data_IF_692414858288
#
_entry.id   IF_692414858288
#
_cell.length_a   1.000
_cell.length_b   1.000
_cell.length_c   1.000
_cell.angle_alpha   90.00
_cell.angle_beta   90.00
_cell.angle_gamma   90.00
#
_symmetry.space_group_name_H-M   'P 1'
#
loop_
_entity.id
_entity.type
_entity.pdbx_description
1 polymer ?
#
# COMPACT_ATOMS: atom_id res chain seq x y z
N UNK A 1 -7.14 7.33 -23.61
CA UNK A 1 -7.26 6.12 -22.56
C UNK A 1 -6.01 5.63 -22.70
N UNK A 2 -5.83 5.20 -21.23
CA UNK A 2 -4.18 4.42 -21.04
C UNK A 2 -4.77 3.39 -21.03
N UNK A 3 -3.66 2.24 -21.62
CA UNK A 3 -4.28 1.03 -22.24
C UNK A 3 -3.09 0.57 -20.31
N UNK A 4 -3.93 0.23 -19.63
CA UNK A 4 -3.36 -0.82 -18.81
C UNK A 4 -2.91 -1.55 -18.88
N UNK A 5 -1.28 -1.66 -18.22
CA UNK A 5 -0.27 -2.97 -18.51
C UNK A 5 -1.07 -4.14 -18.44
N UNK A 6 -0.54 -5.03 -19.56
CA UNK A 6 -0.81 -6.69 -19.23
C UNK A 6 -0.64 -7.40 -17.97
N UNK A 7 -1.20 -7.87 -17.04
CA UNK A 7 -0.80 -9.02 -15.70
C UNK A 7 -0.31 -10.10 -16.65
N UNK A 8 1.05 -10.17 -16.42
CA UNK A 8 1.19 -11.47 -16.40
C UNK A 8 1.46 -12.14 -15.09
N UNK A 9 0.14 -13.70 -15.13
CA UNK A 9 0.49 -14.45 -14.02
C UNK A 9 0.69 -16.10 -14.30
N UNK A 10 0.89 -16.61 -13.61
CA UNK A 10 1.44 -17.75 -13.68
C UNK A 10 0.01 -18.89 -13.95
N UNK A 11 0.14 -20.24 -14.72
CA UNK A 11 -0.76 -20.61 -15.13
C UNK A 11 -2.09 -21.66 -14.24
N UNK A 12 -1.33 -21.38 -13.03
CA UNK A 12 -1.96 -21.72 -12.04
C UNK A 12 -3.24 -20.64 -11.44
N UNK A 13 -2.96 -19.39 -11.50
CA UNK A 13 -3.51 -18.22 -11.22
C UNK A 13 -5.15 -18.33 -11.31
N UNK A 14 -5.63 -18.00 -10.81
CA UNK A 14 -7.32 -18.19 -10.99
C UNK A 14 -8.11 -17.13 -10.31
N UNK A 15 -7.36 -16.07 -9.50
CA UNK A 15 -7.81 -15.14 -9.25
C UNK A 15 -8.19 -13.70 -9.93
N UNK A 16 -8.54 -13.45 -10.50
CA UNK A 16 -9.53 -12.04 -11.02
C UNK A 16 -8.42 -10.94 -10.53
N UNK A 17 -7.49 -10.16 -11.66
CA UNK A 17 -6.78 -9.06 -11.35
C UNK A 17 -7.06 -8.04 -12.24
N UNK A 18 -7.10 -6.65 -11.40
CA UNK A 18 -7.13 -5.43 -12.51
C UNK A 18 -5.99 -4.43 -11.79
N UNK A 19 -5.26 -3.92 -12.98
CA UNK A 19 -4.41 -2.67 -12.80
C UNK A 19 -5.03 -1.35 -13.20
N UNK A 20 -4.76 -0.30 -12.08
CA UNK A 20 -5.51 1.00 -13.35
C UNK A 20 -4.72 2.02 -11.93
N UNK A 21 -4.50 2.95 -12.64
CA UNK A 21 -3.96 4.18 -11.91
C UNK A 21 -4.90 5.16 -11.78
N UNK A 22 -4.84 5.95 -10.15
CA UNK A 22 -6.08 6.90 -9.97
C UNK A 22 -5.23 8.24 -10.35
N UNK A 23 -6.44 8.73 -10.79
CA UNK A 23 -6.33 10.75 -10.73
C UNK A 23 -5.08 11.33 -9.84
N UNK A 24 -4.87 10.59 -8.51
CA UNK A 24 -3.27 11.36 -8.21
C UNK A 24 -2.25 10.40 -8.58
N UNK A 25 -2.42 9.65 -9.68
CA UNK A 25 -1.13 8.94 -9.95
C UNK A 25 -0.82 7.86 -8.93
N UNK A 26 -1.80 6.83 -8.43
CA UNK A 26 -1.64 6.04 -7.84
C UNK A 26 -1.53 4.91 -7.95
N UNK A 27 -0.76 3.86 -8.35
CA UNK A 27 -0.98 2.96 -9.52
C UNK A 27 -1.13 1.42 -7.94
N UNK A 28 -2.67 0.74 -8.42
CA UNK A 28 -3.20 0.05 -7.89
C UNK A 28 -3.41 -1.49 -8.25
N UNK A 29 -3.03 -2.85 -7.84
CA UNK A 29 -3.84 -3.69 -8.41
C UNK A 29 -4.75 -4.17 -7.55
N UNK A 30 -5.77 -4.42 -7.90
CA UNK A 30 -6.86 -5.16 -7.60
C UNK A 30 -6.91 -6.54 -7.31
N UNK A 31 -7.12 -7.49 -6.41
CA UNK A 31 -7.35 -8.69 -6.64
C UNK A 31 -8.42 -9.42 -6.40
N UNK A 32 -9.13 -9.52 -6.80
CA UNK A 32 -10.88 -10.74 -6.45
C UNK A 32 -10.54 -12.28 -6.63
N UNK A 33 -10.20 -12.37 -5.33
CA UNK A 33 -11.05 -13.80 -4.66
C UNK A 33 -12.39 -13.83 -3.89
N UNK A 34 -13.47 -14.80 -4.49
CA UNK A 34 -14.58 -14.50 -3.73
C UNK A 34 -14.56 -16.44 -2.67
N UNK A 35 -13.18 -16.67 -3.13
CA UNK A 35 -12.90 -17.87 -1.92
C UNK A 35 -12.07 -17.77 -0.78
N UNK A 36 -11.53 -16.39 -1.16
CA UNK A 36 -10.59 -15.58 0.45
C UNK A 36 -11.59 -15.85 1.76
N UNK A 37 -10.82 -16.22 2.53
CA UNK A 37 -11.38 -16.04 4.24
C UNK A 37 -10.99 -14.95 4.83
N UNK A 38 -9.68 -13.86 4.03
CA UNK A 38 -9.93 -12.98 4.98
C UNK A 38 -9.22 -11.80 3.33
N UNK A 39 -9.50 -10.62 3.85
CA UNK A 39 -8.48 -9.40 2.44
C UNK A 39 -7.89 -8.94 3.37
N UNK A 40 -6.84 -8.38 2.33
CA UNK A 40 -5.82 -7.79 2.73
C UNK A 40 -5.55 -6.63 1.75
N UNK A 41 -4.36 -5.50 2.43
CA UNK A 41 -4.44 -5.03 1.45
C UNK A 41 -2.87 -3.80 2.36
N UNK A 42 -2.11 -3.93 1.00
CA UNK A 42 -0.69 -3.00 1.37
C UNK A 42 -0.57 -1.89 0.38
N UNK A 43 0.60 -0.90 1.43
CA UNK A 43 0.89 0.33 0.16
C UNK A 43 2.27 0.48 0.56
N UNK A 44 2.70 0.46 -0.59
CA UNK A 44 4.14 0.64 -0.82
C UNK A 44 4.49 2.66 -1.53
N UNK A 45 5.11 3.33 -0.33
CA UNK A 45 5.61 4.33 -0.97
C UNK A 45 7.52 4.13 -1.22
N UNK A 46 7.90 4.97 -2.82
CA UNK A 46 8.75 4.73 -3.29
C UNK A 46 10.17 5.24 -2.62
N UNK A 47 10.64 5.26 -1.12
CA UNK A 47 11.68 6.27 -0.08
C UNK A 47 11.79 5.25 0.42
N UNK A 48 12.84 5.64 1.47
CA UNK A 48 13.26 4.66 2.80
C UNK A 48 14.59 5.64 3.50
N UNK A 49 15.25 4.68 4.44
CA UNK A 49 16.36 5.12 5.00
C UNK A 49 17.18 5.86 4.19
N UNK A 50 17.36 5.21 2.78
CA UNK A 50 18.60 5.71 2.21
C UNK A 50 18.09 7.46 1.56
N UNK A 51 16.90 7.85 2.12
CA UNK A 51 16.74 9.39 1.92
C UNK A 51 16.24 9.84 3.10
N UNK A 52 17.15 9.40 4.18
CA UNK A 52 16.71 10.18 5.41
C UNK A 52 18.03 11.56 5.50
N UNK A 53 17.63 12.45 6.01
CA UNK A 53 18.40 13.41 6.43
C UNK A 53 19.57 13.11 6.80
N UNK A 54 20.71 13.23 6.93
CA UNK A 54 22.19 12.74 7.86
C UNK A 54 22.24 13.18 9.09
N UNK A 55 21.58 14.20 9.38
CA UNK A 55 21.11 15.19 10.71
C UNK A 55 20.01 14.11 11.42
N UNK A 56 19.55 13.16 10.51
CA UNK A 56 18.30 12.49 11.14
C UNK A 56 18.22 11.43 10.56
N UNK A 57 19.48 10.48 10.87
CA UNK A 57 19.28 9.21 10.96
C UNK A 57 17.91 8.18 11.23
N UNK A 58 17.40 7.19 10.81
CA UNK A 58 16.33 6.90 11.06
C UNK A 58 14.45 7.41 11.12
N UNK A 59 14.33 8.78 10.21
CA UNK A 59 13.31 8.76 10.30
C UNK A 59 12.52 8.76 9.19
N UNK A 60 12.74 7.84 7.95
CA UNK A 60 11.94 6.93 7.55
C UNK A 60 10.60 5.90 8.29
N UNK A 61 12.09 5.37 8.75
CA UNK A 61 11.82 4.28 10.21
C UNK A 61 10.81 4.93 11.20
N UNK A 62 11.16 5.96 11.36
CA UNK A 62 10.12 6.99 12.60
C UNK A 62 9.11 7.38 12.29
N UNK A 63 9.08 8.09 10.99
CA UNK A 63 7.73 7.97 10.04
C UNK A 63 6.76 7.19 10.21
N UNK A 64 7.01 5.46 9.92
CA UNK A 64 7.32 4.70 9.61
C UNK A 64 5.79 4.17 10.82
N UNK A 65 6.65 4.29 11.78
CA UNK A 65 6.20 4.19 13.36
C UNK A 65 4.41 4.64 13.63
N UNK A 66 5.28 6.21 13.22
CA UNK A 66 4.31 7.18 13.91
C UNK A 66 2.85 7.29 12.83
N UNK A 67 2.40 6.06 11.96
CA UNK A 67 1.72 6.17 11.40
C UNK A 67 0.24 5.61 11.98
N UNK A 68 0.84 4.86 12.66
CA UNK A 68 0.29 3.66 13.43
C UNK A 68 -0.70 4.48 14.96
N UNK A 69 -0.52 5.74 15.12
CA UNK A 69 -0.43 6.49 16.46
C UNK A 69 -1.40 7.85 16.22
N UNK A 70 -2.38 7.70 15.16
CA UNK A 70 -3.52 8.07 14.91
C UNK A 70 -3.15 9.18 13.66
N UNK A 71 -4.26 9.65 12.88
CA UNK A 71 -4.83 10.37 11.21
C UNK A 71 -5.81 11.49 12.22
N UNK A 72 -6.03 12.45 11.25
CA UNK A 72 -7.02 13.26 11.72
C UNK A 72 -8.32 13.36 11.56
N UNK A 73 -8.90 12.16 10.76
CA UNK A 73 -10.10 11.51 10.57
C UNK A 73 -10.16 9.94 11.72
N UNK A 74 -9.18 10.07 12.37
CA UNK A 74 -9.32 8.88 13.42
C UNK A 74 -8.20 8.95 14.40
N UNK A 75 -8.40 10.31 15.32
CA UNK A 75 -7.40 10.91 16.12
C UNK A 75 -7.17 10.14 17.42
N UNK A 76 -7.54 8.69 17.74
CA UNK A 76 -7.31 8.24 18.92
C UNK A 76 -6.41 7.08 18.63
N UNK A 77 -5.56 7.30 19.76
CA UNK A 77 -4.09 6.42 19.27
C UNK A 77 -4.54 4.77 19.45
N UNK A 78 -3.93 3.58 18.86
CA UNK A 78 -4.24 2.46 18.66
C UNK A 78 -5.68 1.90 17.89
N UNK A 79 -6.39 3.01 17.09
CA UNK A 79 -7.97 2.06 16.99
C UNK A 79 -7.36 1.24 15.74
N UNK A 80 -6.21 1.58 14.57
CA UNK A 80 -5.65 0.45 13.47
C UNK A 80 -5.36 -0.67 14.15
N UNK A 81 -4.66 -1.57 14.92
CA UNK A 81 -3.89 -2.21 16.02
C UNK A 81 -5.38 -3.19 17.03
N UNK A 82 -6.32 -1.93 17.18
CA UNK A 82 -7.51 -2.71 17.91
C UNK A 82 -8.46 -3.48 17.25
#
# INVERSE_FOLDING_TARGET
MSTSPAIQLGASEKRQHEYLELDNGLKVLLVSDPKADKAAAALDVHVGHLHDPKELPGLAHFCEHLLFLGTEKYPKENVFSE
#
